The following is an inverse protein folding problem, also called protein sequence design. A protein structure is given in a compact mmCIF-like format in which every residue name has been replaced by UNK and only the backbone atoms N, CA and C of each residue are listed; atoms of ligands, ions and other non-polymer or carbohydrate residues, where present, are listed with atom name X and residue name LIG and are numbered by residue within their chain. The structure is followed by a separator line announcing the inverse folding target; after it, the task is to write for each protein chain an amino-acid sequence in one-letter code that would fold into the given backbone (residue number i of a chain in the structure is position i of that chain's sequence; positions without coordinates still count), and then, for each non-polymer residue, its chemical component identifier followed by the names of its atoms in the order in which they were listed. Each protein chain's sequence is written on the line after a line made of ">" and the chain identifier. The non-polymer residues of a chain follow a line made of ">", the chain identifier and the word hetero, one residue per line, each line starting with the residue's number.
data_IF_275430612115
#
_entry.id   IF_275430612115
#
_cell.length_a   1.000
_cell.length_b   1.000
_cell.length_c   1.000
_cell.angle_alpha   90.00
_cell.angle_beta   90.00
_cell.angle_gamma   90.00
#
_symmetry.space_group_name_H-M   'P 1'
#
loop_
_entity.id
_entity.type
_entity.pdbx_description
1 polymer ?
#
# COMPACT_ATOMS: atom_id res chain seq x y z
N UNK A 1 -11.70 -15.05 -18.16
CA UNK A 1 -11.73 -13.74 -17.15
C UNK A 1 -11.24 -13.07 -17.86
N UNK A 2 -11.61 -11.75 -17.59
CA UNK A 2 -11.03 -10.60 -18.82
C UNK A 2 -9.66 -10.57 -18.97
N UNK A 3 -8.71 -10.49 -19.64
CA UNK A 3 -7.42 -10.53 -19.87
C UNK A 3 -6.79 -8.85 -18.99
N UNK A 4 -6.58 -8.98 -17.80
CA UNK A 4 -5.64 -7.73 -17.20
C UNK A 4 -4.74 -7.21 -17.35
N UNK A 5 -4.34 -6.27 -18.07
CA UNK A 5 -3.37 -5.74 -18.50
C UNK A 5 -2.40 -4.61 -17.80
N UNK A 6 -2.66 -4.06 -16.75
CA UNK A 6 -2.42 -2.83 -16.26
C UNK A 6 -2.39 -2.80 -14.66
N UNK A 7 -1.97 -2.40 -14.05
CA UNK A 7 -1.75 -2.63 -12.61
C UNK A 7 -1.37 -0.87 -12.09
N UNK A 8 -2.69 -0.41 -11.38
CA UNK A 8 -2.66 0.75 -10.39
C UNK A 8 -2.18 0.31 -9.21
N UNK A 9 -1.42 1.52 -8.87
CA UNK A 9 -0.78 1.18 -7.40
C UNK A 9 -0.90 2.61 -6.32
N UNK A 10 -1.00 2.20 -5.60
CA UNK A 10 -1.13 3.39 -4.40
C UNK A 10 -0.60 3.21 -3.61
N UNK A 11 0.38 4.19 -3.01
CA UNK A 11 1.33 4.21 -2.14
C UNK A 11 1.09 5.34 -1.15
N UNK A 12 1.16 4.95 0.58
CA UNK A 12 0.79 5.68 1.28
C UNK A 12 2.43 6.44 1.66
N UNK A 13 2.73 7.59 1.56
CA UNK A 13 3.59 8.50 1.73
C UNK A 13 4.61 8.18 3.10
N UNK A 14 3.98 7.65 4.29
CA UNK A 14 4.57 7.55 6.01
C UNK A 14 4.24 6.13 6.25
N UNK A 15 3.88 5.45 5.75
CA UNK A 15 3.40 4.12 6.37
C UNK A 15 4.24 3.15 5.37
N UNK A 16 4.14 3.51 4.09
CA UNK A 16 4.56 3.07 3.52
C UNK A 16 3.81 2.02 2.61
N UNK A 17 2.62 1.53 3.00
CA UNK A 17 1.72 1.09 2.79
C UNK A 17 0.85 1.07 1.02
N UNK A 18 0.97 -0.14 0.62
CA UNK A 18 0.78 -0.12 -1.10
C UNK A 18 -0.31 -0.97 -0.95
N UNK A 19 -1.65 -0.17 -1.94
CA UNK A 19 -3.33 -0.97 -2.63
C UNK A 19 -2.31 -1.00 -3.94
N UNK A 20 -3.02 -1.99 -4.78
CA UNK A 20 -2.68 -2.23 -6.06
C UNK A 20 -4.21 -2.82 -6.29
N UNK A 21 -4.44 -2.52 -7.86
CA UNK A 21 -5.43 -3.54 -8.46
C UNK A 21 -4.99 -3.34 -9.79
N UNK A 22 -5.44 -5.04 -10.05
CA UNK A 22 -5.58 -5.20 -11.94
C UNK A 22 -6.68 -4.89 -12.61
N UNK A 23 -5.73 -4.18 -13.69
CA UNK A 23 -7.22 -3.40 -14.51
C UNK A 23 -7.15 -3.64 -16.30
N UNK A 24 -8.01 -3.75 -17.17
CA UNK A 24 -8.44 -4.03 -18.51
C UNK A 24 -7.75 -2.78 -18.95
N UNK A 25 -8.46 -2.06 -18.27
CA UNK A 25 -8.09 -0.32 -18.76
C UNK A 25 -7.68 0.54 -17.95
N UNK A 26 -6.90 1.31 -18.33
CA UNK A 26 -6.44 2.69 -17.05
C UNK A 26 -6.85 3.78 -17.52
N UNK A 27 -8.77 4.43 -17.20
CA UNK A 27 -9.28 5.49 -17.89
C UNK A 27 -9.46 6.34 -16.53
N UNK A 28 -9.79 7.34 -15.76
CA UNK A 28 -10.12 8.34 -15.18
C UNK A 28 -11.12 7.46 -14.60
N UNK A 29 -11.93 7.12 -14.75
CA UNK A 29 -13.09 6.09 -14.50
C UNK A 29 -12.78 5.34 -13.13
N UNK A 30 -11.72 4.59 -13.77
CA UNK A 30 -10.77 3.41 -13.18
C UNK A 30 -9.93 3.97 -12.34
N UNK A 31 -9.44 5.26 -12.35
CA UNK A 31 -8.31 5.69 -11.81
C UNK A 31 -9.78 6.08 -10.25
N UNK A 32 -10.73 7.30 -10.18
CA UNK A 32 -11.48 7.10 -9.51
C UNK A 32 -12.35 6.05 -8.33
N UNK A 33 -12.39 5.19 -9.50
CA UNK A 33 -12.91 3.75 -8.53
C UNK A 33 -11.82 3.36 -7.22
N UNK A 34 -10.52 3.14 -7.82
CA UNK A 34 -9.23 2.82 -7.04
C UNK A 34 -9.24 3.40 -6.21
N UNK A 35 -9.01 5.06 -6.33
CA UNK A 35 -8.92 5.86 -4.70
C UNK A 35 -10.49 6.05 -4.28
N UNK A 36 -11.36 5.48 -4.36
CA UNK A 36 -12.40 5.26 -3.90
C UNK A 36 -12.51 3.77 -3.31
N UNK A 37 -12.40 2.81 -3.87
CA UNK A 37 -12.14 1.06 -2.94
C UNK A 37 -11.41 1.33 -1.97
N UNK A 38 -9.86 1.77 -2.79
CA UNK A 38 -8.84 0.83 -2.06
C UNK A 38 -8.38 2.00 -0.83
N UNK A 39 -8.70 3.05 -1.39
CA UNK A 39 -7.95 4.23 -0.12
C UNK A 39 -9.11 4.88 0.68
N UNK A 40 -9.92 5.75 -0.03
CA UNK A 40 -11.27 6.43 0.84
C UNK A 40 -11.75 5.56 2.13
N UNK A 41 -12.30 4.40 1.21
CA UNK A 41 -13.45 3.30 2.16
C UNK A 41 -12.42 2.18 2.67
N UNK A 42 -11.03 3.25 3.02
CA UNK A 42 -10.42 2.07 3.87
C UNK A 42 -9.47 2.94 4.93
N UNK A 43 -9.17 4.00 4.31
CA UNK A 43 -8.12 4.60 5.22
C UNK A 43 -8.74 6.06 5.57
N UNK A 44 -9.82 6.89 4.98
CA UNK A 44 -10.50 7.88 4.83
C UNK A 44 -9.85 8.69 4.07
N UNK A 45 -10.24 9.81 3.62
CA UNK A 45 -9.65 11.10 2.39
C UNK A 45 -8.57 11.59 2.95
N UNK A 46 -7.70 10.97 1.70
CA UNK A 46 -6.20 11.68 1.87
C UNK A 46 -5.86 12.95 1.74
N UNK A 47 -4.87 14.08 2.51
CA UNK A 47 -5.13 15.28 2.26
C UNK A 47 -4.57 15.41 1.04
N UNK A 48 -3.89 14.78 -0.15
CA UNK A 48 -3.47 14.73 -1.26
C UNK A 48 -3.22 13.86 -1.94
N UNK A 49 -3.15 13.90 -3.44
CA UNK A 49 -2.79 12.68 -4.64
C UNK A 49 -1.40 13.05 -4.98
N UNK A 50 -0.74 12.01 -5.12
CA UNK A 50 0.37 12.83 -6.16
C UNK A 50 0.74 11.75 -7.41
N UNK A 51 0.37 12.05 -8.41
CA UNK A 51 0.25 11.02 -9.39
C UNK A 51 1.46 11.74 -10.61
N UNK A 52 1.78 10.71 -11.96
CA UNK A 52 2.20 11.38 -12.99
C UNK A 52 1.70 11.85 -13.27
N UNK A 53 2.17 13.30 -14.45
CA UNK A 53 0.75 13.62 -15.51
C UNK A 53 -0.04 12.64 -16.67
N UNK A 54 -0.54 11.46 -16.37
CA UNK A 54 -0.83 10.34 -16.40
C UNK A 54 -2.41 11.12 -17.22
N UNK A 55 -3.34 11.55 -18.40
CA UNK A 55 -4.42 11.31 -18.82
C UNK A 55 -5.59 11.06 -17.71
N UNK A 56 -5.17 9.92 -17.21
CA UNK A 56 -6.03 9.62 -16.24
C UNK A 56 -6.62 10.39 -14.97
N UNK A 57 -5.11 10.86 -14.45
CA UNK A 57 -5.82 11.67 -13.62
C UNK A 57 -5.39 12.86 -13.52
N UNK A 58 -5.51 13.79 -14.75
CA UNK A 58 -5.55 14.54 -15.30
C UNK A 58 -7.05 15.19 -15.53
N UNK A 59 -7.76 14.73 -15.99
CA UNK A 59 -9.16 14.46 -16.66
C UNK A 59 -10.31 15.56 -16.13
N UNK A 60 -10.97 16.00 -16.54
CA UNK A 60 -12.07 17.24 -15.50
C UNK A 60 -12.45 16.41 -14.68
N UNK A 61 -13.16 15.12 -14.96
CA UNK A 61 -14.11 14.42 -14.21
C UNK A 61 -12.99 14.01 -12.65
N UNK A 62 -11.67 13.68 -13.09
CA UNK A 62 -10.68 13.37 -11.80
C UNK A 62 -11.02 14.05 -10.80
N UNK A 63 -9.88 15.27 -11.52
CA UNK A 63 -9.87 16.43 -10.95
C UNK A 63 -11.15 17.10 -9.80
N UNK A 64 -12.35 16.93 -10.89
CA UNK A 64 -13.97 17.07 -9.67
C UNK A 64 -13.90 16.64 -8.73
N UNK A 65 -13.81 15.42 -8.97
CA UNK A 65 -13.76 14.05 -8.04
C UNK A 65 -13.28 14.36 -7.14
N UNK A 66 -12.02 14.24 -7.02
CA UNK A 66 -10.85 15.06 -6.02
C UNK A 66 -11.36 16.62 -5.48
N UNK A 67 -11.75 17.55 -6.13
CA UNK A 67 -12.00 18.49 -5.63
C UNK A 67 -13.46 18.80 -4.44
N UNK A 68 -14.61 17.51 -4.97
CA UNK A 68 -15.90 17.62 -4.35
C UNK A 68 -15.13 16.67 -2.89
N UNK A 69 -14.39 16.25 -2.80
CA UNK A 69 -13.46 15.24 -1.46
C UNK A 69 -12.60 16.41 -0.63
N UNK A 70 -12.12 17.40 -0.92
CA UNK A 70 -11.45 18.15 -0.70
C UNK A 70 -9.64 17.56 -0.79
N UNK A 71 -9.79 16.99 -1.36
CA UNK A 71 -8.06 16.20 -2.23
C UNK A 71 -7.51 17.20 -3.71
N UNK A 72 -6.41 17.39 -2.74
CA UNK A 72 -5.13 18.42 -3.02
C UNK A 72 -4.54 17.28 -4.27
N UNK A 73 -4.80 17.24 -5.71
CA UNK A 73 -4.64 16.61 -6.70
C UNK A 73 -2.95 17.36 -7.43
N UNK A 74 -1.62 16.50 -6.88
CA UNK A 74 -0.54 17.26 -7.17
C UNK A 74 0.19 16.12 -8.64
N UNK A 75 0.96 16.81 -9.45
CA UNK A 75 1.97 16.01 -10.30
C UNK A 75 2.75 16.40 -9.88
N UNK A 76 3.46 15.07 -10.42
CA UNK A 76 4.88 14.97 -10.31
C UNK A 76 5.56 15.95 -11.36
N UNK A 77 6.46 16.72 -11.69
CA UNK A 77 6.88 17.52 -12.86
C UNK A 77 8.09 16.72 -12.63
N UNK A 78 9.20 16.89 -14.45
CA UNK A 78 10.44 16.64 -14.89
C UNK A 78 11.20 17.51 -13.50
N UNK A 79 10.89 18.83 -13.11
CA UNK A 79 11.61 18.92 -12.44
C UNK A 79 12.15 18.52 -10.83
N UNK A 80 11.30 17.81 -10.72
CA UNK A 80 10.84 17.28 -9.19
C UNK A 80 10.54 15.72 -9.13
N UNK A 81 11.25 14.99 -9.72
CA UNK A 81 11.35 13.43 -10.34
C UNK A 81 10.95 12.96 -8.57
N UNK A 82 11.39 13.25 -7.91
CA UNK A 82 11.42 12.60 -6.11
C UNK A 82 10.02 12.75 -5.76
N UNK A 83 8.82 13.50 -6.44
CA UNK A 83 7.67 13.39 -6.08
C UNK A 83 7.06 12.18 -6.27
N UNK A 84 7.26 11.35 -7.68
CA UNK A 84 6.48 9.97 -8.38
C UNK A 84 8.14 9.25 -7.86
N UNK A 85 9.25 9.21 -7.55
CA UNK A 85 10.17 8.59 -7.19
C UNK A 85 9.70 6.87 -6.07
N UNK A 86 9.04 7.46 -5.64
CA UNK A 86 9.17 6.59 -4.18
C UNK A 86 7.72 5.70 -5.08
N UNK A 87 6.58 5.99 -5.79
CA UNK A 87 6.00 5.06 -6.52
C UNK A 87 6.33 4.13 -7.31
N UNK A 88 7.46 5.00 -8.48
CA UNK A 88 8.02 4.28 -9.26
C UNK A 88 8.96 3.30 -8.41
N UNK A 89 9.80 3.27 -7.74
CA UNK A 89 10.56 2.30 -7.07
C UNK A 89 8.94 1.41 -6.30
N UNK A 90 8.34 1.45 -5.95
CA UNK A 90 7.58 0.55 -5.36
C UNK A 90 6.98 -0.41 -6.70
N UNK A 91 6.34 0.69 -8.06
CA UNK A 91 5.67 -0.39 -8.99
C UNK A 91 7.08 -0.98 -9.78
N UNK A 92 8.21 -1.22 -9.59
CA UNK A 92 9.08 -1.68 -9.84
C UNK A 92 9.31 -3.25 -9.07
N UNK A 93 9.72 -2.65 -7.32
CA UNK A 93 9.48 -3.92 -6.54
C UNK A 93 8.21 -4.89 -6.55
N UNK A 94 7.34 -4.46 -7.07
CA UNK A 94 5.70 -5.24 -7.30
C UNK A 94 5.91 -5.91 -8.13
N UNK A 95 6.24 -5.33 -9.62
CA UNK A 95 6.43 -6.43 -10.86
C UNK A 95 7.43 -7.15 -10.77
N UNK A 96 8.69 -6.80 -9.89
CA UNK A 96 9.84 -7.83 -9.88
C UNK A 96 9.42 -9.00 -9.09
N UNK A 97 8.60 -8.52 -8.07
CA UNK A 97 7.89 -9.54 -7.26
C UNK A 97 7.06 -10.95 -8.24
N UNK A 98 6.21 -9.96 -8.79
CA UNK A 98 5.24 -10.92 -9.73
C UNK A 98 5.83 -11.34 -10.78
N UNK A 99 6.85 -10.98 -11.49
CA UNK A 99 7.84 -11.48 -12.44
C UNK A 99 8.50 -12.74 -11.60
N UNK A 100 8.71 -12.82 -10.66
CA UNK A 100 9.67 -14.04 -10.07
C UNK A 100 8.87 -15.29 -9.77
N UNK A 101 7.55 -14.42 -9.75
CA UNK A 101 6.12 -15.76 -8.79
C UNK A 101 5.55 -16.10 -10.45
N UNK A 102 6.04 -15.65 -11.74
CA UNK A 102 4.76 -15.72 -12.69
C UNK A 102 5.89 -17.24 -13.97
N UNK A 103 7.06 -17.29 -13.08
CA UNK A 103 7.91 -18.11 -13.77
C UNK A 103 7.26 -19.72 -13.34
N UNK A 104 6.81 -19.33 -12.45
CA UNK A 104 6.20 -20.76 -11.51
C UNK A 104 4.64 -20.54 -11.40
N UNK A 105 3.57 -19.98 -12.31
CA UNK A 105 2.31 -19.37 -11.62
C UNK A 105 1.79 -19.75 -13.42
N UNK A 106 2.51 -19.76 -14.20
CA UNK A 106 1.80 -19.87 -15.56
C UNK A 106 1.46 -18.34 -16.44
N UNK A 107 2.07 -17.05 -15.77
CA UNK A 107 0.95 -16.16 -16.57
C UNK A 107 -0.10 -15.71 -15.98
N UNK A 108 -0.43 -16.44 -14.55
CA UNK A 108 -1.77 -15.88 -13.35
C UNK A 108 -1.32 -14.78 -12.69
N UNK A 109 -0.81 -13.74 -13.06
CA UNK A 109 -0.20 -12.96 -11.99
C UNK A 109 -1.27 -11.91 -11.50
N UNK A 110 -2.46 -12.40 -11.49
CA UNK A 110 -3.22 -11.02 -10.97
C UNK A 110 -3.54 -12.19 -9.86
N UNK A 111 -3.71 -13.47 -10.23
CA UNK A 111 -3.88 -14.78 -8.47
C UNK A 111 -2.67 -14.16 -7.53
N UNK A 112 -1.16 -13.73 -8.55
CA UNK A 112 -0.38 -13.58 -7.20
C UNK A 112 0.24 -12.41 -6.56
N UNK A 113 -0.94 -11.49 -7.18
CA UNK A 113 -1.02 -10.43 -6.62
C UNK A 113 -0.93 -10.17 -5.37
N UNK A 114 -1.39 -10.55 -4.73
CA UNK A 114 -1.75 -10.58 -3.73
C UNK A 114 -0.79 -11.05 -2.35
N UNK A 115 -0.42 -12.25 -2.54
CA UNK A 115 0.92 -12.51 -1.76
C UNK A 115 2.11 -11.48 -1.96
N UNK A 116 2.65 -10.91 -3.27
CA UNK A 116 3.24 -9.91 -3.58
C UNK A 116 3.20 -8.77 -2.83
N UNK A 117 2.05 -8.27 -2.80
CA UNK A 117 1.18 -7.49 -1.85
C UNK A 117 1.50 -7.53 -0.36
N UNK A 118 1.14 -8.70 0.25
CA UNK A 118 1.23 -9.54 1.60
C UNK A 118 3.01 -9.09 2.26
N UNK A 119 3.68 -9.96 1.05
CA UNK A 119 5.32 -9.89 1.17
C UNK A 119 5.58 -8.40 1.46
N UNK A 120 5.19 -7.75 0.89
CA UNK A 120 5.71 -6.20 0.59
C UNK A 120 5.34 -5.27 2.13
N UNK A 121 4.12 -5.67 2.29
CA UNK A 121 3.55 -5.17 3.11
C UNK A 121 4.36 -5.38 5.04
N UNK A 122 4.50 -6.90 4.87
CA UNK A 122 5.11 -7.32 5.97
C UNK A 122 6.35 -7.29 5.96
N UNK A 123 7.54 -6.98 5.40
CA UNK A 123 8.96 -6.79 5.44
C UNK A 123 9.13 -5.21 5.67
N UNK A 124 9.94 -5.05 6.48
CA UNK A 124 10.48 -3.94 7.18
C UNK A 124 11.23 -3.06 5.68
N UNK A 125 10.97 -1.87 5.87
CA UNK A 125 11.48 -1.29 5.30
C UNK A 125 13.04 -0.30 5.32
N UNK A 126 13.61 -0.40 4.83
CA UNK A 126 15.11 0.39 5.26
C UNK A 126 14.88 1.69 5.78
N UNK A 127 13.91 2.33 4.67
CA UNK A 127 13.97 3.92 5.71
C UNK A 127 13.02 4.39 6.48
N UNK A 128 12.09 3.19 7.33
CA UNK A 128 11.60 3.79 8.05
C UNK A 128 11.69 2.62 9.91
N UNK A 129 12.65 1.48 8.90
CA UNK A 129 13.01 0.39 9.75
C UNK A 129 11.76 -0.97 10.50
N UNK A 130 10.68 -0.49 10.42
CA UNK A 130 9.18 -1.09 10.70
C UNK A 130 8.54 -1.60 9.56
N UNK A 131 7.59 -2.70 9.24
CA UNK A 131 6.95 -3.33 8.47
C UNK A 131 5.43 -2.44 8.14
N UNK A 132 5.39 -1.58 7.12
CA UNK A 132 4.46 -1.06 6.43
C UNK A 132 2.92 -1.59 7.15
N UNK A 133 2.62 -2.81 7.69
CA UNK A 133 1.66 -3.34 8.01
C UNK A 133 1.93 -3.00 9.54
N UNK A 134 2.84 -2.73 10.57
CA UNK A 134 2.91 -2.25 11.83
C UNK A 134 2.43 -1.30 11.91
N UNK A 135 2.91 -0.11 10.66
CA UNK A 135 3.04 1.16 10.47
C UNK A 135 1.48 1.79 10.61
N UNK A 136 0.61 0.74 9.88
CA UNK A 136 -0.46 1.27 9.73
C UNK A 136 -1.44 0.66 10.88
N UNK A 137 -1.30 -0.33 11.33
CA UNK A 137 -2.18 -0.82 12.51
C UNK A 137 -1.87 -1.03 13.92
N UNK A 138 -0.38 -0.31 13.84
CA UNK A 138 0.19 -0.42 15.61
C UNK A 138 0.51 -2.13 15.55
N UNK A 139 0.74 -2.85 14.94
CA UNK A 139 0.55 -4.42 15.71
C UNK A 139 1.40 -4.94 14.39
N UNK A 140 2.29 -5.95 14.53
CA UNK A 140 2.97 -6.42 13.56
C UNK A 140 1.57 -7.98 12.81
N UNK A 141 2.00 -8.35 11.84
CA UNK A 141 1.14 -9.11 10.77
C UNK A 141 1.25 -10.05 11.53
N UNK A 142 0.40 -11.26 11.82
CA UNK A 142 0.48 -12.85 12.12
C UNK A 142 0.93 -13.15 10.77
N UNK A 143 1.76 -14.14 10.45
CA UNK A 143 2.55 -15.01 9.21
C UNK A 143 1.42 -16.18 9.09
N UNK A 144 1.49 -16.84 8.25
CA UNK A 144 0.27 -17.94 8.05
C UNK A 144 1.08 -19.01 8.56
N UNK A 145 2.07 -19.43 8.73
CA UNK A 145 3.10 -20.38 9.08
C UNK A 145 2.93 -20.03 11.15
N UNK A 146 2.44 -18.82 11.57
CA UNK A 146 2.58 -18.85 12.88
C UNK A 146 1.21 -19.80 13.45
N UNK A 147 -0.16 -19.98 12.61
CA UNK A 147 -1.23 -20.19 12.90
C UNK A 147 -0.82 -22.01 12.47
N UNK A 148 -0.64 -22.37 11.90
CA UNK A 148 0.27 -23.83 11.83
C UNK A 148 0.72 -24.64 12.67
N UNK A 149 2.13 -23.51 13.34
CA UNK A 149 3.25 -24.24 14.26
C UNK A 149 2.79 -23.52 15.72
N UNK A 150 3.12 -24.23 16.61
CA UNK A 150 3.34 -23.40 18.05
C UNK A 150 4.79 -23.03 18.12
N UNK A 151 4.61 -21.38 17.96
CA UNK A 151 5.67 -20.23 17.77
C UNK A 151 5.68 -19.91 19.49
N UNK A 152 6.97 -19.65 19.94
CA UNK A 152 7.01 -19.43 21.10
C UNK A 152 5.98 -18.06 21.18
N UNK A 153 5.63 -17.28 20.36
CA UNK A 153 4.72 -16.17 20.44
C UNK A 153 3.23 -16.46 20.64
N UNK A 154 2.92 -17.79 20.07
CA UNK A 154 1.31 -18.62 20.21
C UNK A 154 1.67 -19.12 21.43
N UNK A 155 2.25 -19.95 21.69
CA UNK A 155 2.76 -20.62 23.15
C UNK A 155 2.40 -20.46 24.39
N UNK A 156 3.25 -18.85 24.41
CA UNK A 156 3.65 -18.20 25.79
C UNK A 156 2.10 -17.12 25.50
N UNK A 157 1.14 -16.75 24.32
CA UNK A 157 -0.23 -16.17 24.69
C UNK A 157 -1.08 -16.03 25.75
N UNK A 158 -1.05 -14.58 26.69
CA UNK A 158 -1.36 -14.25 27.57
C UNK A 158 -2.73 -13.31 27.41
N UNK A 159 -3.95 -12.96 27.31
CA UNK A 159 -4.43 -12.27 27.15
C UNK A 159 -4.08 -10.77 27.42
N UNK A 160 -4.06 -11.01 28.99
CA UNK A 160 -3.76 -9.37 29.72
C UNK A 160 -2.42 -8.54 29.40
N UNK A 161 -1.33 -9.35 28.90
CA UNK A 161 -0.43 -9.54 28.59
C UNK A 161 -0.22 -8.86 27.32
N UNK A 162 -0.89 -9.31 26.17
CA UNK A 162 -1.34 -8.93 24.90
C UNK A 162 -2.08 -7.57 24.96
N UNK A 163 -2.56 -7.31 25.63
CA UNK A 163 -3.73 -6.13 25.41
C UNK A 163 -2.90 -4.77 26.25
N UNK A 164 -1.93 -5.09 27.34
CA UNK A 164 -1.34 -4.18 27.58
C UNK A 164 -0.16 -3.85 26.51
N UNK A 165 0.48 -4.70 26.21
CA UNK A 165 1.33 -4.61 24.63
C UNK A 165 0.54 -3.91 23.44
N UNK A 166 -0.26 -4.21 23.13
CA UNK A 166 -0.98 -3.31 22.51
C UNK A 166 -1.36 -2.03 22.44
N UNK A 167 -1.60 -1.71 23.85
CA UNK A 167 -1.97 -0.39 23.82
C UNK A 167 -0.89 0.11 24.16
N UNK A 168 0.38 -0.34 24.27
CA UNK A 168 1.77 0.52 24.71
C UNK A 168 2.14 0.72 22.79
N UNK A 169 1.75 -0.20 22.03
CA UNK A 169 2.53 -0.42 20.80
C UNK A 169 1.33 1.34 19.95
N UNK A 170 0.14 0.74 20.43
CA UNK A 170 -0.66 2.07 19.95
C UNK A 170 -0.49 3.43 20.52
N UNK A 171 0.17 3.31 21.64
CA UNK A 171 0.82 4.68 22.04
C UNK A 171 2.11 5.25 21.32
N UNK A 172 2.95 4.15 21.09
CA UNK A 172 3.92 4.53 20.57
C UNK A 172 4.49 5.08 18.92
N UNK A 173 3.03 4.34 18.55
CA UNK A 173 2.57 4.41 16.76
C UNK A 173 2.83 5.81 16.46
N UNK A 174 2.22 6.77 17.14
CA UNK A 174 2.48 8.60 16.64
C UNK A 174 4.14 8.87 16.91
N UNK A 175 4.85 8.25 17.89
CA UNK A 175 5.91 8.37 18.07
C UNK A 175 7.09 7.71 16.87
N UNK A 176 6.30 6.78 16.13
CA UNK A 176 7.10 5.88 15.35
C UNK A 176 7.10 6.83 13.96
N UNK A 177 5.63 7.24 13.77
CA UNK A 177 4.97 7.34 12.70
C UNK A 177 6.15 8.87 12.62
N UNK A 178 6.31 9.85 13.24
CA UNK A 178 6.68 11.01 13.92
C UNK A 178 8.55 10.60 13.22
N UNK A 179 9.06 9.59 13.68
CA UNK A 179 10.61 9.49 13.87
C UNK A 179 10.72 9.33 11.73
N UNK A 180 9.78 8.26 11.18
CA UNK A 180 9.69 7.88 9.93
C UNK A 180 9.30 9.11 8.61
N UNK A 181 9.23 10.28 9.45
CA UNK A 181 9.41 11.42 8.66
C UNK A 181 10.59 12.35 8.51
N UNK A 182 11.33 11.81 8.94
CA UNK A 182 12.94 12.34 8.68
C UNK A 182 13.81 11.60 7.70
#
# INVERSE_FOLDING_TARGET
>A
MRNKKYLLVGRDYFTKWVEAEPLVNIRDVDAKKFVWKNIVTRFGVPHALISDNGLQFDSKMFRKYCGELGITNRYSTPAYPQGNGQAEAVNKVIVSGLKKRLDDAKGKWVEELPHVLWTYRTTPRRSIGETPFSMTYGADAIIPLETGFSMTRTSSFNPKDNDEQLTRSLDLIEEKRENAMV
#
